data_IF_721508063711
#
_entry.id   IF_721508063711
#
_cell.length_a   1.000
_cell.length_b   1.000
_cell.length_c   1.000
_cell.angle_alpha   90.00
_cell.angle_beta   90.00
_cell.angle_gamma   90.00
#
_symmetry.space_group_name_H-M   'P 1'
#
loop_
_entity.id
_entity.type
_entity.pdbx_description
1 polymer ?
#
# COMPACT_ATOMS: atom_id res chain seq x y z
N UNK A 1 -1.84 11.77 -33.43
CA UNK A 1 -0.48 12.02 -32.61
C UNK A 1 -0.01 11.26 -31.27
N UNK A 2 0.99 9.98 -31.26
CA UNK A 2 0.78 9.83 -30.48
C UNK A 2 2.21 10.56 -29.53
N UNK A 3 2.06 10.49 -28.32
CA UNK A 3 3.18 11.39 -27.67
C UNK A 3 2.63 10.29 -25.68
N UNK A 4 3.90 10.09 -25.50
CA UNK A 4 4.26 9.09 -23.99
C UNK A 4 2.90 7.73 -24.58
N UNK A 5 1.94 7.42 -23.31
CA UNK A 5 1.22 6.67 -23.31
C UNK A 5 -0.62 6.43 -23.90
N UNK A 6 -0.46 8.32 -25.12
CA UNK A 6 -1.42 8.48 -24.89
C UNK A 6 -1.95 8.77 -26.80
N UNK A 7 -2.63 8.42 -27.79
CA UNK A 7 -2.63 9.05 -29.38
C UNK A 7 -3.87 9.73 -29.10
N UNK A 8 -3.14 11.11 -29.44
CA UNK A 8 -3.93 11.95 -29.38
C UNK A 8 -4.53 12.35 -31.04
N UNK A 9 -6.31 12.88 -31.24
CA UNK A 9 -6.64 12.82 -31.70
C UNK A 9 -7.27 14.05 -32.21
N UNK A 10 -7.16 14.83 -32.74
CA UNK A 10 -8.08 16.54 -33.26
C UNK A 10 -9.39 15.77 -33.67
N UNK A 11 -10.91 16.30 -33.20
CA UNK A 11 -12.27 16.10 -33.33
C UNK A 11 -12.25 16.60 -34.59
N UNK A 12 -13.38 16.57 -35.16
CA UNK A 12 -13.94 17.95 -36.53
C UNK A 12 -14.60 18.72 -35.69
N UNK A 13 -15.26 18.58 -34.40
CA UNK A 13 -15.30 19.72 -33.62
C UNK A 13 -14.54 20.58 -32.93
N UNK A 14 -12.84 20.30 -33.52
CA UNK A 14 -12.15 20.96 -33.24
C UNK A 14 -11.29 20.76 -31.47
N UNK A 15 -12.03 19.82 -30.67
CA UNK A 15 -11.53 19.51 -29.46
C UNK A 15 -10.52 18.31 -29.87
N UNK A 16 -10.06 17.97 -28.64
CA UNK A 16 -8.98 17.00 -28.18
C UNK A 16 -9.20 15.77 -27.68
N UNK A 17 -9.48 14.40 -28.72
CA UNK A 17 -9.54 12.98 -27.92
C UNK A 17 -8.07 12.48 -27.73
N UNK A 18 -8.04 12.26 -26.80
CA UNK A 18 -6.99 11.14 -26.44
C UNK A 18 -7.34 9.83 -25.72
N UNK A 19 -6.94 8.46 -26.29
CA UNK A 19 -7.10 6.88 -26.24
C UNK A 19 -5.90 6.45 -26.10
N UNK A 20 -5.47 4.84 -25.33
CA UNK A 20 -4.77 4.50 -25.42
C UNK A 20 -3.93 4.28 -25.99
N UNK A 21 -2.58 4.64 -26.48
CA UNK A 21 -1.73 4.63 -27.33
C UNK A 21 -0.91 2.73 -27.39
N UNK A 22 -0.42 2.19 -28.27
CA UNK A 22 -0.52 1.11 -28.85
C UNK A 22 0.86 1.08 -29.57
N UNK A 23 2.15 0.60 -29.24
CA UNK A 23 3.08 0.46 -30.19
C UNK A 23 2.87 -0.64 -31.24
N UNK A 24 2.96 -0.61 -32.64
CA UNK A 24 3.01 -1.97 -33.09
C UNK A 24 4.01 -2.89 -33.16
N UNK A 25 5.24 -2.64 -31.86
CA UNK A 25 5.36 -3.95 -31.50
C UNK A 25 5.06 -4.61 -30.62
N UNK A 26 3.50 -4.07 -30.11
CA UNK A 26 3.27 -4.59 -28.70
C UNK A 26 2.71 -5.61 -28.66
N UNK A 27 3.04 -7.03 -28.17
CA UNK A 27 2.30 -8.35 -28.44
C UNK A 27 1.18 -8.67 -27.28
N UNK A 28 1.23 -7.98 -26.85
CA UNK A 28 -0.29 -8.13 -25.85
C UNK A 28 0.39 -8.86 -24.77
N UNK A 29 1.34 -9.06 -24.46
CA UNK A 29 2.13 -9.76 -23.39
C UNK A 29 2.35 -8.81 -21.74
N UNK A 30 1.26 -9.34 -20.77
CA UNK A 30 1.46 -9.00 -19.50
C UNK A 30 1.92 -9.61 -18.65
N UNK A 31 2.23 -9.83 -17.28
CA UNK A 31 2.63 -10.94 -15.94
C UNK A 31 1.77 -11.53 -16.31
N UNK A 32 2.03 -12.81 -16.91
CA UNK A 32 1.53 -14.25 -17.20
C UNK A 32 0.70 -14.46 -15.54
N UNK A 33 -0.86 -15.06 -15.49
CA UNK A 33 -1.23 -15.30 -14.02
C UNK A 33 -0.60 -16.41 -13.34
N UNK A 34 0.02 -17.17 -13.91
CA UNK A 34 0.66 -18.61 -13.17
C UNK A 34 2.03 -18.54 -12.91
N UNK A 35 2.46 -17.08 -13.17
CA UNK A 35 4.13 -16.72 -12.80
C UNK A 35 4.75 -16.89 -11.72
N UNK A 36 5.95 -17.10 -11.57
CA UNK A 36 6.57 -17.08 -9.78
C UNK A 36 6.63 -15.87 -9.15
N UNK A 37 5.13 -15.05 -9.28
CA UNK A 37 5.33 -13.66 -8.98
C UNK A 37 4.26 -13.40 -7.80
N UNK A 38 4.23 -12.51 -7.07
CA UNK A 38 3.61 -11.89 -5.49
C UNK A 38 1.65 -12.22 -6.10
N UNK A 39 0.71 -12.67 -5.32
CA UNK A 39 -0.47 -12.45 -6.12
C UNK A 39 -0.70 -10.39 -5.87
N UNK A 40 -0.37 -9.96 -5.49
CA UNK A 40 -0.30 -8.52 -5.19
C UNK A 40 0.16 -7.55 -6.61
N UNK A 41 1.21 -8.74 -7.18
CA UNK A 41 1.94 -7.60 -8.75
C UNK A 41 0.79 -8.04 -9.51
N UNK A 42 0.41 -9.32 -9.32
CA UNK A 42 -0.75 -9.30 -10.66
C UNK A 42 -1.83 -8.77 -10.25
N UNK A 43 -2.29 -8.45 -9.10
CA UNK A 43 -3.39 -7.45 -8.58
C UNK A 43 -3.21 -6.07 -9.01
N UNK A 44 -1.68 -5.94 -8.76
CA UNK A 44 -1.45 -4.22 -9.34
C UNK A 44 -1.29 -3.94 -10.67
N UNK A 45 -0.93 -5.19 -11.43
CA UNK A 45 -1.31 -5.06 -12.60
C UNK A 45 -2.65 -4.55 -13.38
N UNK A 46 -3.40 -5.55 -12.25
CA UNK A 46 -5.12 -5.31 -13.33
C UNK A 46 -5.27 -3.89 -12.80
N UNK A 47 -4.58 -3.56 -11.94
CA UNK A 47 -5.39 -1.77 -11.10
C UNK A 47 -4.31 -0.75 -11.70
N UNK A 48 -3.68 -1.28 -12.16
CA UNK A 48 -2.86 -0.20 -13.13
C UNK A 48 -3.22 -0.05 -14.19
N UNK A 49 -3.12 -0.96 -15.21
CA UNK A 49 -4.00 -0.70 -16.75
C UNK A 49 -5.32 -0.04 -16.31
N UNK A 50 -6.35 -0.72 -15.77
CA UNK A 50 -7.78 -0.22 -15.20
C UNK A 50 -7.71 1.26 -15.19
N UNK A 51 -6.40 1.41 -14.36
CA UNK A 51 -6.69 3.08 -14.20
C UNK A 51 -6.25 3.78 -15.01
N UNK A 52 -4.77 3.51 -15.96
CA UNK A 52 -4.91 4.32 -17.30
C UNK A 52 -6.05 4.74 -18.15
N UNK A 53 -7.24 3.47 -18.20
CA UNK A 53 -8.35 3.92 -18.84
C UNK A 53 -8.82 5.17 -18.42
N UNK A 54 -8.45 5.51 -17.35
CA UNK A 54 -9.69 6.45 -16.77
C UNK A 54 -9.09 7.64 -16.48
N UNK A 55 -7.58 7.42 -16.66
CA UNK A 55 -6.19 8.91 -16.84
C UNK A 55 -5.72 8.94 -18.28
N UNK A 56 -6.49 8.27 -19.59
CA UNK A 56 -5.72 8.45 -20.89
C UNK A 56 -6.42 8.38 -21.64
N UNK A 57 -7.93 8.38 -21.62
CA UNK A 57 -9.39 7.85 -22.22
C UNK A 57 -9.75 9.19 -21.87
N UNK A 58 -10.45 10.00 -22.98
CA UNK A 58 -11.02 11.22 -22.79
C UNK A 58 -12.50 10.93 -22.84
N UNK A 59 -12.92 10.21 -23.63
CA UNK A 59 -14.42 10.11 -23.39
C UNK A 59 -15.25 9.03 -23.46
N UNK A 60 -15.94 8.26 -22.98
CA UNK A 60 -16.77 7.42 -22.52
C UNK A 60 -16.62 5.93 -23.19
N UNK A 61 -17.02 6.54 -24.72
CA UNK A 61 -16.43 5.30 -26.20
C UNK A 61 -15.05 5.14 -25.92
N UNK A 62 -13.81 5.64 -26.03
CA UNK A 62 -12.49 5.50 -25.94
C UNK A 62 -12.78 4.40 -24.52
N UNK A 63 -13.31 4.57 -23.54
CA UNK A 63 -13.02 4.12 -22.07
C UNK A 63 -13.67 2.64 -22.23
N UNK A 64 -14.95 2.59 -22.83
CA UNK A 64 -15.36 1.50 -23.03
C UNK A 64 -14.59 0.55 -24.13
N UNK A 65 -14.69 0.90 -25.00
CA UNK A 65 -13.21 -0.19 -25.87
C UNK A 65 -12.35 -0.64 -25.27
N UNK A 66 -11.33 0.28 -24.65
CA UNK A 66 -10.10 0.02 -24.15
C UNK A 66 -10.73 -1.08 -22.54
N UNK A 67 -11.54 -0.51 -22.05
CA UNK A 67 -11.88 -1.42 -20.82
C UNK A 67 -12.43 -3.04 -21.55
N UNK A 68 -12.76 -2.96 -22.85
CA UNK A 68 -13.15 -4.16 -23.39
C UNK A 68 -11.98 -4.95 -23.58
N UNK A 69 -11.23 -4.28 -24.70
CA UNK A 69 -9.97 -4.62 -24.49
C UNK A 69 -9.04 -5.05 -23.78
N UNK A 70 -8.95 -4.41 -22.26
CA UNK A 70 -8.44 -4.90 -21.12
C UNK A 70 -8.47 -6.79 -20.79
N UNK A 71 -10.28 -6.24 -20.45
CA UNK A 71 -10.71 -7.73 -20.68
C UNK A 71 -10.03 -8.84 -21.21
N UNK A 72 -10.14 -8.56 -22.74
CA UNK A 72 -9.66 -9.67 -23.64
C UNK A 72 -8.11 -9.92 -23.21
N UNK A 73 -7.47 -8.87 -22.86
CA UNK A 73 -6.18 -8.91 -22.40
C UNK A 73 -5.65 -9.60 -21.61
N UNK A 74 -6.61 -9.88 -20.41
CA UNK A 74 -6.43 -10.26 -19.23
C UNK A 74 -6.28 -11.82 -18.94
N UNK A 75 -7.68 -12.26 -19.84
CA UNK A 75 -8.25 -13.26 -20.04
C UNK A 75 -7.23 -14.16 -21.14
N UNK A 76 -6.46 -13.38 -21.51
CA UNK A 76 -5.64 -14.41 -23.01
C UNK A 76 -4.47 -14.27 -22.02
N UNK A 77 -4.02 -13.89 -21.15
CA UNK A 77 -3.02 -14.24 -19.82
C UNK A 77 -3.31 -14.83 -18.91
N UNK A 78 -4.29 -15.53 -18.91
CA UNK A 78 -4.73 -16.58 -17.82
C UNK A 78 -5.29 -16.07 -16.22
N UNK A 79 -6.23 -14.92 -16.54
CA UNK A 79 -6.10 -14.19 -15.22
C UNK A 79 -7.91 -14.46 -14.99
N UNK A 80 -8.11 -14.80 -13.92
CA UNK A 80 -9.19 -15.60 -13.59
C UNK A 80 -10.66 -14.23 -13.02
N UNK A 81 -11.41 -14.05 -14.14
CA UNK A 81 -12.88 -13.00 -14.01
C UNK A 81 -13.13 -12.69 -12.81
N UNK A 82 -13.18 -14.17 -11.79
CA UNK A 82 -13.30 -13.14 -10.29
C UNK A 82 -12.48 -12.18 -9.87
N UNK A 83 -10.90 -13.12 -10.13
CA UNK A 83 -10.07 -12.48 -9.91
C UNK A 83 -9.33 -10.97 -9.83
N UNK A 84 -10.14 -10.55 -12.10
CA UNK A 84 -10.23 -8.92 -11.97
C UNK A 84 -11.11 -8.47 -11.46
N UNK A 85 -12.26 -8.47 -11.14
CA UNK A 85 -13.56 -8.58 -10.30
C UNK A 85 -13.21 -8.05 -9.00
N UNK A 86 -12.35 -8.46 -8.05
CA UNK A 86 -11.67 -8.30 -7.32
C UNK A 86 -10.89 -7.50 -6.92
N UNK A 87 -9.81 -7.28 -8.06
CA UNK A 87 -8.33 -5.83 -7.53
C UNK A 87 -9.54 -4.79 -8.44
N UNK A 88 -10.62 -4.56 -8.97
CA UNK A 88 -11.45 -3.54 -9.83
C UNK A 88 -11.97 -2.43 -8.37
N UNK A 89 -12.49 -3.71 -7.64
CA UNK A 89 -13.46 -3.23 -6.10
C UNK A 89 -12.67 -2.45 -4.97
N UNK A 90 -13.13 -0.71 -5.08
CA UNK A 90 -12.78 -0.12 -3.86
C UNK A 90 -12.54 -0.61 -2.84
N UNK A 91 -11.30 -0.43 -2.20
CA UNK A 91 -11.12 -0.42 -1.25
C UNK A 91 -11.93 0.02 -0.02
N UNK A 92 -12.64 -0.71 0.83
CA UNK A 92 -13.21 0.16 1.89
C UNK A 92 -12.12 0.44 2.81
N UNK A 93 -11.55 1.04 2.76
CA UNK A 93 -10.63 1.20 4.07
C UNK A 93 -11.00 2.89 4.24
N UNK A 94 -12.25 2.81 5.64
CA UNK A 94 -12.13 3.25 6.31
C UNK A 94 -10.27 3.67 6.97
N UNK A 95 -10.06 4.70 6.39
CA UNK A 95 -8.81 5.46 7.37
C UNK A 95 -8.45 4.87 8.49
N UNK A 96 -8.19 4.34 9.38
CA UNK A 96 -8.27 4.71 10.90
C UNK A 96 -7.02 5.44 11.22
N UNK A 97 -7.06 6.85 11.89
CA UNK A 97 -6.02 7.23 11.84
C UNK A 97 -4.62 7.18 12.92
N UNK A 98 -5.05 5.84 13.01
CA UNK A 98 -3.38 5.12 13.70
C UNK A 98 -2.35 4.22 12.77
N UNK A 99 -1.87 5.33 12.61
CA UNK A 99 -0.79 4.14 11.53
C UNK A 99 0.14 3.67 12.25
N UNK A 100 -0.04 2.45 12.14
CA UNK A 100 1.05 0.71 12.94
C UNK A 100 2.52 1.13 12.63
N UNK A 101 3.03 1.22 13.47
CA UNK A 101 4.63 1.10 12.52
C UNK A 101 4.82 0.21 11.81
N UNK A 102 5.51 0.82 10.85
CA UNK A 102 5.78 0.31 9.11
C UNK A 102 6.87 -0.32 9.41
N UNK A 103 7.28 -1.97 9.59
CA UNK A 103 8.65 -2.34 9.42
C UNK A 103 8.79 -3.01 8.06
N UNK A 104 9.99 -2.79 7.43
CA UNK A 104 10.23 -2.91 5.78
C UNK A 104 11.22 -4.09 6.08
N UNK A 105 10.59 -5.82 5.72
CA UNK A 105 11.28 -6.97 5.57
C UNK A 105 11.41 -7.20 3.84
N UNK A 106 12.27 -7.21 3.45
CA UNK A 106 12.79 -7.64 1.68
C UNK A 106 12.95 -9.23 1.58
N UNK A 107 11.96 -9.93 0.93
CA UNK A 107 12.03 -11.53 0.92
C UNK A 107 12.33 -11.65 -0.76
N UNK A 108 13.17 -12.23 -1.31
CA UNK A 108 13.16 -12.29 -2.29
C UNK A 108 11.66 -13.83 -2.52
N UNK A 109 11.06 -13.36 -3.72
CA UNK A 109 9.48 -13.96 -3.69
C UNK A 109 9.99 -15.48 -4.31
N UNK A 110 10.17 -16.44 -3.40
CA UNK A 110 9.65 -17.67 -3.99
C UNK A 110 8.30 -18.26 -3.41
N UNK A 111 7.65 -18.53 -4.64
CA UNK A 111 6.27 -19.17 -4.22
C UNK A 111 6.28 -20.08 -2.79
N UNK A 112 4.92 -20.21 -2.38
CA UNK A 112 5.05 -20.54 -1.09
C UNK A 112 5.59 -20.29 0.07
N UNK A 113 7.21 -20.46 -0.04
CA UNK A 113 8.13 -20.32 1.28
C UNK A 113 7.92 -18.61 1.30
N UNK A 114 8.23 -17.68 0.79
CA UNK A 114 7.95 -16.46 0.62
C UNK A 114 6.31 -16.44 1.69
N UNK A 115 5.39 -16.67 1.28
CA UNK A 115 3.89 -16.60 2.08
C UNK A 115 4.08 -16.90 3.27
N UNK A 116 4.73 -18.01 3.75
CA UNK A 116 4.90 -18.73 4.75
C UNK A 116 5.75 -18.23 5.59
N UNK A 117 7.04 -17.80 5.50
CA UNK A 117 7.94 -16.96 5.88
C UNK A 117 7.05 -15.74 6.44
N UNK A 118 6.46 -14.67 5.41
CA UNK A 118 5.67 -13.40 5.38
C UNK A 118 4.71 -13.80 6.47
N UNK A 119 3.74 -15.17 6.65
CA UNK A 119 2.66 -15.16 7.50
C UNK A 119 3.41 -15.48 8.69
N UNK A 120 3.83 -16.52 9.27
CA UNK A 120 5.06 -16.50 10.27
C UNK A 120 5.27 -15.66 10.83
N UNK A 121 6.54 -14.62 10.18
CA UNK A 121 6.91 -13.23 10.80
C UNK A 121 5.95 -12.19 11.68
N UNK A 122 4.54 -12.25 10.87
CA UNK A 122 3.28 -11.20 10.96
C UNK A 122 2.66 -12.34 12.20
N UNK A 123 2.67 -13.26 12.57
CA UNK A 123 2.16 -14.27 13.47
C UNK A 123 2.96 -14.15 14.47
N UNK A 124 4.10 -13.83 14.50
CA UNK A 124 5.21 -13.73 15.44
C UNK A 124 5.33 -12.08 16.10
N UNK A 125 5.26 -10.99 15.34
CA UNK A 125 4.73 -10.02 15.40
C UNK A 125 3.49 -9.85 16.48
N UNK A 126 2.50 -10.15 15.51
CA UNK A 126 1.48 -10.23 16.10
C UNK A 126 1.04 -10.42 17.99
N UNK A 127 1.86 -11.81 18.33
CA UNK A 127 1.60 -12.54 19.44
C UNK A 127 2.67 -11.32 20.31
N UNK A 128 4.24 -11.09 19.80
CA UNK A 128 5.03 -10.13 20.55
C UNK A 128 4.36 -8.85 20.96
N UNK A 129 3.24 -7.75 20.13
CA UNK A 129 2.98 -6.78 20.29
C UNK A 129 1.58 -6.65 21.12
N UNK A 130 0.97 -8.25 21.10
CA UNK A 130 -0.31 -8.59 22.12
C UNK A 130 0.62 -8.41 23.66
N UNK A 131 1.62 -9.19 23.55
CA UNK A 131 2.30 -9.45 24.94
C UNK A 131 3.14 -8.23 25.58
N UNK A 132 3.72 -7.29 25.00
CA UNK A 132 3.76 -5.97 25.45
C UNK A 132 2.77 -5.18 25.57
N UNK A 133 1.57 -5.08 24.45
CA UNK A 133 0.65 -4.20 25.34
C UNK A 133 -0.40 -4.68 26.40
N UNK A 134 0.30 -6.20 27.11
CA UNK A 134 -0.40 -6.81 27.87
C UNK A 134 1.15 -6.56 29.42
N UNK A 135 2.47 -6.16 28.92
CA UNK A 135 3.25 -5.93 29.87
C UNK A 135 3.49 -4.53 30.20
N UNK A 136 2.53 -3.71 29.32
CA UNK A 136 2.38 -2.29 29.30
C UNK A 136 1.20 -1.74 30.38
N UNK A 137 -0.20 -2.95 30.68
CA UNK A 137 -1.13 -3.09 31.37
C UNK A 137 -0.74 -2.87 33.04
N UNK A 138 0.48 -4.30 32.81
CA UNK A 138 0.98 -4.40 34.55
C UNK A 138 2.02 -3.31 35.14
N UNK A 139 2.46 -2.67 34.31
CA UNK A 139 2.94 -1.61 35.08
C UNK A 139 2.31 -0.59 36.05
N UNK A 140 1.96 -0.68 37.13
CA UNK A 140 1.49 0.48 38.26
C UNK A 140 2.46 1.81 37.61
N UNK A 141 1.89 2.99 37.35
CA UNK A 141 2.09 3.90 37.72
C UNK A 141 3.32 4.71 39.34
N UNK A 142 4.02 4.69 39.16
CA UNK A 142 4.48 5.15 40.48
C UNK A 142 4.09 6.59 40.70
N UNK A 143 3.93 6.83 42.11
CA UNK A 143 2.87 8.44 41.99
C UNK A 143 3.54 9.31 41.61
N UNK A 144 2.99 10.29 40.73
CA UNK A 144 3.63 11.38 40.52
C UNK A 144 4.48 11.89 40.89
N UNK A 145 5.66 12.01 41.00
CA UNK A 145 6.64 13.15 41.88
C UNK A 145 6.14 14.78 41.85
N UNK A 146 5.54 14.92 43.28
CA UNK A 146 5.01 16.35 42.80
C UNK A 146 6.45 17.18 43.65
N UNK A 147 6.34 17.79 42.07
CA UNK A 147 7.26 18.56 41.66
C UNK A 147 7.08 19.55 39.91
N UNK A 148 6.77 20.38 40.73
CA UNK A 148 6.22 21.41 39.50
C UNK A 148 7.40 22.47 38.45
N UNK A 149 7.95 20.68 37.18
CA UNK A 149 9.03 20.74 37.09
C UNK A 149 8.61 21.03 35.64
N UNK A 150 9.49 21.96 35.01
CA UNK A 150 9.16 22.28 33.19
C UNK A 150 9.53 20.39 32.64
N UNK A 151 9.11 19.73 32.07
CA UNK A 151 9.51 18.50 31.46
C UNK A 151 9.68 18.98 29.82
N UNK A 152 10.73 19.05 29.55
CA UNK A 152 11.42 19.34 27.92
C UNK A 152 12.02 17.99 27.42
N UNK A 153 10.98 17.25 26.87
CA UNK A 153 11.37 16.46 25.70
C UNK A 153 11.96 16.89 24.52
N UNK A 154 12.95 16.21 24.08
CA UNK A 154 13.67 16.19 22.35
C UNK A 154 12.96 14.90 21.99
N UNK A 155 11.49 15.00 21.57
CA UNK A 155 11.00 13.86 21.03
C UNK A 155 9.92 14.02 19.65
N UNK A 156 10.18 12.72 18.28
CA UNK A 156 9.37 13.09 17.61
C UNK A 156 8.25 14.22 17.32
N UNK A 157 7.97 14.90 15.93
CA UNK A 157 6.70 15.48 15.56
C UNK A 157 5.28 14.86 15.67
N UNK A 158 5.01 13.78 15.88
CA UNK A 158 4.31 12.34 15.72
C UNK A 158 3.69 12.64 17.07
N UNK A 159 2.08 12.68 16.89
CA UNK A 159 1.52 12.94 18.41
C UNK A 159 1.61 11.30 19.14
N UNK A 160 1.98 11.23 20.39
CA UNK A 160 2.36 10.06 21.31
C UNK A 160 0.38 9.79 21.88
N UNK A 161 0.25 8.93 21.96
CA UNK A 161 -0.93 7.84 22.74
C UNK A 161 -0.54 8.93 24.00
N UNK A 162 -1.91 8.69 24.30
CA UNK A 162 -1.75 8.94 26.27
C UNK A 162 -1.21 7.88 27.40
N UNK A 163 -0.77 6.41 26.87
CA UNK A 163 0.00 5.40 27.56
C UNK A 163 1.34 6.20 26.77
N UNK A 164 1.79 6.39 26.13
CA UNK A 164 3.15 6.60 25.49
C UNK A 164 3.67 8.03 26.43
N UNK A 165 3.01 8.94 25.91
CA UNK A 165 3.27 10.12 26.63
C UNK A 165 3.73 9.76 28.60
N UNK A 166 2.48 9.05 29.08
CA UNK A 166 2.82 8.51 30.45
C UNK A 166 4.21 7.47 30.92
N UNK A 167 4.65 6.38 29.61
CA UNK A 167 6.14 6.37 29.22
C UNK A 167 7.06 7.19 29.55
N UNK A 168 6.84 7.83 28.63
CA UNK A 168 8.06 9.31 28.75
C UNK A 168 8.40 10.47 29.50
N UNK A 169 6.78 10.32 30.78
CA UNK A 169 6.90 11.36 31.56
C UNK A 169 7.47 10.46 32.95
N UNK A 170 8.03 9.03 33.08
CA UNK A 170 9.26 8.40 34.12
C UNK A 170 10.57 9.08 33.20
N UNK A 171 10.68 9.95 34.40
CA UNK A 171 12.08 10.51 34.06
C UNK A 171 13.22 9.27 33.67
N UNK A 172 14.05 9.37 32.33
CA UNK A 172 14.95 8.82 32.26
C UNK A 172 16.33 9.29 32.62
N UNK A 173 16.24 8.72 33.90
CA UNK A 173 17.74 9.22 35.09
C UNK A 173 19.00 8.59 33.75
N UNK A 174 18.96 9.36 33.05
CA UNK A 174 20.94 9.56 32.14
C UNK A 174 21.25 9.65 33.00
N UNK A 175 22.93 8.97 32.95
CA UNK A 175 23.70 8.75 34.27
C UNK A 175 24.63 9.62 33.43
N UNK A 176 24.79 11.36 34.27
CA UNK A 176 25.41 11.97 33.48
C UNK A 176 26.92 12.01 34.58
N UNK A 177 27.43 10.95 34.90
CA UNK A 177 28.74 10.42 35.51
C UNK A 177 30.44 10.80 35.00
N UNK A 178 30.01 10.81 32.91
CA UNK A 178 30.81 10.30 32.13
C UNK A 178 30.78 11.64 31.46
N UNK A 179 30.08 12.95 31.77
CA UNK A 179 30.41 14.05 31.17
C UNK A 179 31.05 15.17 31.04
#
# INVERSE_FOLDING_TARGET
LPFLDKQVTKLEDGKIRTTVYRKATNIMRILHFRSNHPVAHKCSCVRTLFQRVQTHCSDDSGKKEETKYLHALFEANGYPKPFIRKCLRKPNHERSKEEDPKFWLAIPYVKDLAEAILESAQRHRKLSDANLLEKFKQIIPPKPPTSDGNLVHNLPSHRLTEPQLTVLSYDAKFNTSDA
#
